data_IF_539697790388
#
_entry.id   IF_539697790388
#
_cell.length_a   1.000
_cell.length_b   1.000
_cell.length_c   1.000
_cell.angle_alpha   90.00
_cell.angle_beta   90.00
_cell.angle_gamma   90.00
#
_symmetry.space_group_name_H-M   'P 1'
#
loop_
_entity.id
_entity.type
_entity.pdbx_description
1 polymer ?
#
# COMPACT_ATOMS: atom_id res chain seq x y z
N UNK A 1 -32.35 10.73 25.68
CA UNK A 1 -30.99 9.98 24.42
C UNK A 1 -29.69 9.91 25.31
N UNK A 2 -29.16 9.28 25.27
CA UNK A 2 -28.21 8.80 26.01
C UNK A 2 -26.88 7.77 25.13
N UNK A 3 -25.84 8.56 24.85
CA UNK A 3 -24.73 8.55 23.54
C UNK A 3 -24.07 7.45 25.00
N UNK A 4 -23.78 6.38 24.16
CA UNK A 4 -22.83 5.57 25.10
C UNK A 4 -22.03 4.79 24.20
N UNK A 5 -20.52 5.68 24.09
CA UNK A 5 -19.47 5.62 22.75
C UNK A 5 -18.49 3.68 23.88
N UNK A 6 -18.91 2.96 22.70
CA UNK A 6 -18.12 1.96 22.74
C UNK A 6 -16.66 2.05 22.42
N UNK A 7 -15.94 2.03 23.29
CA UNK A 7 -14.27 1.63 23.32
C UNK A 7 -14.27 0.50 22.80
N UNK A 8 -13.57 0.36 21.73
CA UNK A 8 -13.09 -1.23 21.11
C UNK A 8 -11.41 -0.87 21.35
N UNK A 9 -11.25 -2.06 22.40
CA UNK A 9 -9.63 -2.02 22.77
C UNK A 9 -9.13 -2.94 21.55
N UNK A 10 -8.24 -2.18 20.76
CA UNK A 10 -7.85 -3.16 20.08
C UNK A 10 -6.21 -3.99 20.44
N UNK A 11 -6.77 -5.59 20.06
CA UNK A 11 -5.57 -6.18 21.06
C UNK A 11 -4.39 -6.30 19.54
N UNK A 12 -3.57 -5.71 19.48
CA UNK A 12 -2.57 -6.27 18.55
C UNK A 12 -1.72 -7.44 18.87
N UNK A 13 -1.47 -8.99 18.30
CA UNK A 13 -1.25 -9.84 18.27
C UNK A 13 0.32 -9.81 17.29
N UNK A 14 1.26 -10.01 17.63
CA UNK A 14 2.52 -10.14 17.49
C UNK A 14 2.92 -11.14 16.95
N UNK A 15 3.23 -11.99 15.66
CA UNK A 15 3.94 -12.50 15.02
C UNK A 15 5.62 -12.30 14.42
N UNK A 16 6.45 -12.70 15.37
CA UNK A 16 7.77 -12.88 14.59
C UNK A 16 8.14 -14.18 14.03
N UNK A 17 8.02 -14.19 12.77
CA UNK A 17 8.12 -15.03 11.98
C UNK A 17 10.00 -14.91 11.63
N UNK A 18 10.80 -15.97 12.45
CA UNK A 18 12.15 -15.90 11.89
C UNK A 18 12.50 -16.67 11.10
N UNK A 19 12.94 -15.93 9.74
CA UNK A 19 13.54 -16.82 9.03
C UNK A 19 14.81 -16.54 7.80
N UNK A 20 15.82 -16.96 7.77
CA UNK A 20 16.92 -16.81 7.77
C UNK A 20 17.34 -16.24 6.31
N UNK A 21 17.92 -14.83 6.00
CA UNK A 21 18.15 -14.04 4.89
C UNK A 21 18.92 -12.89 5.54
N UNK A 22 20.21 -12.08 5.07
CA UNK A 22 20.83 -11.78 5.71
C UNK A 22 20.29 -9.88 5.47
N UNK A 23 19.03 -10.25 5.25
CA UNK A 23 18.15 -8.65 5.02
C UNK A 23 17.20 -8.00 6.34
N UNK A 24 17.29 -7.39 7.17
CA UNK A 24 15.95 -6.90 7.93
C UNK A 24 15.05 -7.40 7.50
N UNK A 25 13.50 -7.37 8.15
CA UNK A 25 12.36 -8.01 7.95
C UNK A 25 11.66 -6.06 8.08
N UNK A 26 10.53 -6.04 7.07
CA UNK A 26 10.00 -4.94 6.81
C UNK A 26 9.74 -4.29 8.29
N UNK A 27 9.80 -3.10 8.33
CA UNK A 27 9.50 -2.22 9.54
C UNK A 27 7.93 -1.86 9.67
N UNK A 28 7.26 -2.46 9.00
CA UNK A 28 5.55 -2.90 9.27
C UNK A 28 5.02 -4.03 9.79
N UNK A 29 3.87 -3.46 10.61
CA UNK A 29 3.38 -4.16 11.42
C UNK A 29 2.15 -4.89 10.78
N UNK A 30 1.77 -5.91 10.03
CA UNK A 30 0.96 -6.21 9.45
C UNK A 30 -0.38 -7.24 10.10
N UNK A 31 -1.44 -6.71 10.35
CA UNK A 31 -2.55 -7.18 11.16
C UNK A 31 -3.16 -8.07 10.44
N UNK A 32 -3.91 -9.27 10.83
CA UNK A 32 -5.08 -9.79 10.39
C UNK A 32 -6.33 -8.67 9.59
N UNK A 33 -6.36 -9.47 8.15
CA UNK A 33 -7.18 -8.43 7.35
C UNK A 33 -8.90 -8.41 7.38
N UNK A 34 -9.12 -7.36 8.03
CA UNK A 34 -11.05 -7.23 8.25
C UNK A 34 -11.37 -7.06 7.55
N UNK A 35 -12.14 -8.83 7.30
CA UNK A 35 -13.61 -8.40 5.67
C UNK A 35 -12.68 -8.18 4.36
N UNK A 36 -13.28 -7.23 3.90
CA UNK A 36 -12.89 -6.92 2.77
C UNK A 36 -12.30 -5.86 2.68
N UNK A 37 -10.94 -5.05 3.83
CA UNK A 37 -10.26 -4.16 3.98
C UNK A 37 -9.56 -4.10 2.64
N UNK A 38 -9.61 -2.62 2.12
CA UNK A 38 -8.70 -2.29 1.01
C UNK A 38 -7.72 -1.50 1.27
N UNK A 39 -7.53 -0.82 2.14
CA UNK A 39 -6.62 0.02 2.46
C UNK A 39 -5.88 -0.03 4.11
N UNK A 40 -4.71 0.23 4.25
CA UNK A 40 -3.36 -0.19 4.97
C UNK A 40 -3.13 0.77 5.41
N UNK A 41 -3.80 2.32 5.82
CA UNK A 41 -2.70 3.40 6.42
C UNK A 41 -2.56 3.47 8.20
N UNK A 42 -1.02 3.11 8.46
CA UNK A 42 -0.69 3.29 9.77
C UNK A 42 -0.15 5.12 9.43
N UNK A 43 0.23 5.47 8.53
CA UNK A 43 0.39 6.74 8.27
C UNK A 43 -0.68 7.71 8.87
N UNK A 44 -1.78 7.63 8.05
CA UNK A 44 -3.21 8.59 8.52
C UNK A 44 -2.89 9.38 7.55
N UNK A 45 -2.43 9.30 6.18
CA UNK A 45 -2.12 10.15 5.20
C UNK A 45 -3.78 10.02 3.82
N UNK A 46 -4.05 9.15 3.86
CA UNK A 46 -4.79 8.49 3.04
C UNK A 46 -6.55 8.99 3.37
N UNK A 47 -7.22 9.68 2.09
CA UNK A 47 -8.63 9.12 2.44
C UNK A 47 -8.63 7.93 2.00
N UNK A 48 -9.36 7.39 3.28
CA UNK A 48 -9.36 5.62 3.17
C UNK A 48 -11.05 5.59 2.32
N UNK A 49 -12.06 6.35 2.11
CA UNK A 49 -12.93 6.28 1.40
C UNK A 49 -12.72 5.97 0.08
N UNK A 50 -11.92 7.20 -0.32
CA UNK A 50 -11.70 7.66 -2.09
C UNK A 50 -10.64 6.70 -2.53
N UNK A 51 -9.97 6.06 -1.74
CA UNK A 51 -8.78 4.90 -2.28
C UNK A 51 -9.43 3.72 -2.10
N UNK A 52 -10.49 3.48 -1.27
CA UNK A 52 -11.35 2.53 -0.87
C UNK A 52 -12.09 1.95 -1.98
N UNK A 53 -12.56 3.46 -2.88
CA UNK A 53 -13.77 3.06 -3.88
C UNK A 53 -12.82 2.82 -4.90
N UNK A 54 -11.67 3.60 -4.73
CA UNK A 54 -10.76 3.03 -6.64
C UNK A 54 -10.32 1.76 -6.63
N UNK A 55 -10.17 1.41 -5.58
CA UNK A 55 -9.60 -0.54 -4.84
C UNK A 55 -10.92 -1.17 -4.61
N UNK A 56 -11.98 -0.65 -4.88
CA UNK A 56 -13.22 -1.67 -4.81
C UNK A 56 -13.50 -2.01 -6.50
N UNK A 57 -13.46 -1.16 -7.34
CA UNK A 57 -13.27 -0.81 -8.83
C UNK A 57 -12.12 -2.17 -9.24
N UNK A 58 -10.87 -1.97 -8.76
CA UNK A 58 -10.18 -2.72 -8.86
C UNK A 58 -10.20 -4.08 -9.08
N UNK A 59 -10.75 -4.61 -7.86
CA UNK A 59 -11.39 -6.12 -7.29
C UNK A 59 -12.84 -6.20 -8.00
N UNK A 60 -13.46 -5.54 -8.63
CA UNK A 60 -14.90 -5.77 -9.57
C UNK A 60 -14.24 -5.81 -10.83
N UNK A 61 -13.14 -5.62 -11.17
CA UNK A 61 -12.29 -5.92 -12.36
C UNK A 61 -11.27 -7.39 -12.42
N UNK A 62 -11.35 -8.34 -10.88
CA UNK A 62 -11.49 -9.46 -10.87
C UNK A 62 -10.04 -9.13 -10.23
N UNK A 63 -9.24 -7.88 -9.56
CA UNK A 63 -7.78 -7.89 -8.92
C UNK A 63 -8.04 -7.10 -7.68
N UNK A 64 -7.44 -7.57 -6.66
CA UNK A 64 -7.78 -7.85 -5.06
C UNK A 64 -6.46 -7.50 -4.89
N UNK A 65 -6.56 -6.23 -4.73
CA UNK A 65 -5.55 -5.10 -4.68
C UNK A 65 -6.10 -4.58 -3.14
N UNK A 66 -4.64 -3.91 -2.60
CA UNK A 66 -4.39 -3.09 -0.99
C UNK A 66 -3.98 -1.94 -1.72
N UNK A 67 -3.80 -0.37 -0.88
CA UNK A 67 -3.05 0.33 -0.60
C UNK A 67 -2.43 0.44 0.39
N UNK A 68 -1.44 0.35 0.80
CA UNK A 68 -0.24 0.16 2.10
C UNK A 68 0.56 2.27 1.96
N UNK A 69 0.09 2.59 3.54
CA UNK A 69 0.68 4.32 3.62
C UNK A 69 1.55 3.67 4.98
N UNK A 70 2.62 3.84 4.94
CA UNK A 70 3.20 3.90 6.74
C UNK A 70 4.55 4.31 6.47
N UNK A 71 5.37 4.92 7.81
CA UNK A 71 6.17 5.38 8.03
C UNK A 71 7.06 4.62 8.51
N UNK A 72 8.90 4.21 8.21
CA UNK A 72 9.87 3.62 8.14
C UNK A 72 11.02 4.53 8.26
N UNK A 73 11.86 4.56 9.68
CA UNK A 73 13.11 4.82 9.18
C UNK A 73 14.05 4.35 7.75
N UNK A 74 13.96 3.54 7.86
CA UNK A 74 14.52 2.68 6.23
C UNK A 74 14.08 2.84 5.15
N UNK A 75 12.35 3.97 5.05
CA UNK A 75 12.09 4.44 3.94
C UNK A 75 12.75 4.69 2.66
N UNK A 76 12.90 3.96 1.58
CA UNK A 76 13.70 3.80 0.55
C UNK A 76 12.76 2.70 -0.33
N UNK A 77 13.07 2.01 -1.81
CA UNK A 77 12.20 0.93 -2.50
C UNK A 77 12.88 -0.01 -2.17
N UNK A 78 13.80 -0.29 -1.49
CA UNK A 78 13.84 -1.94 -1.20
C UNK A 78 12.40 -2.08 0.17
N UNK A 79 12.75 -1.62 0.82
CA UNK A 79 11.52 -0.87 2.29
C UNK A 79 10.39 -1.49 1.36
N UNK A 80 9.78 -0.57 0.40
CA UNK A 80 8.37 -0.54 -0.24
C UNK A 80 8.09 -1.84 -0.71
N UNK A 81 9.80 -2.19 -1.58
CA UNK A 81 9.20 -3.83 -2.40
C UNK A 81 8.85 -5.04 -1.42
N UNK A 82 9.62 -4.82 0.17
CA UNK A 82 9.51 -5.67 1.04
C UNK A 82 8.29 -5.84 1.73
N UNK A 83 7.69 -4.68 2.31
CA UNK A 83 6.67 -4.35 2.81
C UNK A 83 5.80 -5.07 2.26
N UNK A 84 5.39 -4.12 0.74
CA UNK A 84 3.83 -4.66 0.09
C UNK A 84 4.37 -6.07 -0.68
N UNK A 85 5.74 -6.86 -0.59
CA UNK A 85 5.81 -8.31 -0.43
C UNK A 85 4.94 -9.40 0.60
N UNK A 86 5.51 -8.80 2.30
CA UNK A 86 4.98 -8.75 3.20
C UNK A 86 3.21 -8.79 2.66
N UNK A 87 2.63 -8.18 3.03
CA UNK A 87 1.36 -7.71 2.70
C UNK A 87 0.53 -8.80 2.00
N UNK A 88 1.26 -8.79 0.51
CA UNK A 88 1.01 -9.78 -0.11
C UNK A 88 0.68 -11.32 -0.17
N UNK A 89 1.42 -12.03 0.95
CA UNK A 89 1.75 -12.70 1.45
C UNK A 89 0.66 -13.56 2.54
N UNK A 90 1.00 -12.25 3.35
CA UNK A 90 0.10 -12.09 4.98
C UNK A 90 -1.69 -12.06 4.61
N UNK A 91 -1.77 -11.02 3.58
CA UNK A 91 -3.44 -11.20 3.59
C UNK A 91 -4.13 -11.59 1.98
N UNK A 92 -3.01 -12.68 1.40
CA UNK A 92 -3.34 -13.41 0.28
C UNK A 92 -4.19 -12.31 -0.53
N UNK A 93 -3.16 -11.04 -1.16
CA UNK A 93 -3.54 -10.78 -2.31
C UNK A 93 -3.32 -10.75 -3.34
N UNK A 94 -3.88 -10.37 -4.38
CA UNK A 94 -2.78 -10.19 -5.95
C UNK A 94 -2.15 -8.70 -5.76
N UNK A 95 -2.55 -7.42 -5.93
CA UNK A 95 -1.55 -6.50 -5.73
C UNK A 95 -1.75 -5.85 -4.85
N UNK A 96 -0.31 -5.16 -4.25
CA UNK A 96 -0.30 -4.13 -2.97
C UNK A 96 0.31 -2.94 -4.14
N UNK A 97 -0.14 -1.42 -3.93
CA UNK A 97 0.10 -0.47 -3.80
C UNK A 97 0.93 0.05 -2.83
N UNK A 98 2.03 0.82 -2.65
CA UNK A 98 2.90 0.76 -1.54
C UNK A 98 3.35 2.31 -1.74
N UNK A 99 3.64 3.04 -0.23
CA UNK A 99 3.69 3.99 -0.57
C UNK A 99 4.60 4.10 1.07
N UNK A 100 6.18 4.56 1.17
CA UNK A 100 7.00 4.57 2.46
C UNK A 100 7.59 6.07 2.65
N UNK A 101 7.75 6.64 3.79
CA UNK A 101 8.60 7.46 3.97
C UNK A 101 8.83 7.47 5.48
N UNK A 102 9.73 8.03 5.95
CA UNK A 102 10.67 8.12 7.35
C UNK A 102 9.35 8.90 8.19
N UNK A 103 9.50 8.63 9.35
CA UNK A 103 8.51 10.07 10.53
C UNK A 103 8.67 11.08 10.30
N UNK A 104 7.12 11.76 9.65
CA UNK A 104 7.07 13.05 8.94
C UNK A 104 7.55 13.68 7.56
N UNK A 105 8.23 12.70 6.77
CA UNK A 105 8.00 12.81 5.78
C UNK A 105 7.02 12.45 4.79
N UNK A 106 6.00 12.37 5.02
CA UNK A 106 4.49 12.77 4.15
C UNK A 106 4.16 13.97 4.31
N UNK A 107 4.55 14.97 5.22
CA UNK A 107 4.06 16.09 5.21
C UNK A 107 5.31 17.13 4.46
N UNK A 108 6.22 16.54 3.86
CA UNK A 108 7.86 17.69 3.42
C UNK A 108 7.47 18.18 2.49
N UNK A 109 7.37 18.73 2.01
CA UNK A 109 7.21 19.60 0.15
C UNK A 109 8.11 19.12 -0.49
N UNK A 110 7.94 19.42 -2.07
CA UNK A 110 8.57 18.89 -3.23
C UNK A 110 10.38 18.41 -2.92
N UNK A 111 10.75 18.75 -2.56
CA UNK A 111 12.30 18.23 -2.18
C UNK A 111 12.77 18.23 -1.13
N UNK A 112 12.06 17.76 -0.27
CA UNK A 112 12.26 17.27 1.29
C UNK A 112 11.71 15.72 1.95
N UNK A 113 12.52 14.82 2.31
CA UNK A 113 12.07 13.92 3.25
C UNK A 113 12.80 12.50 1.96
N UNK A 114 12.82 11.71 2.56
CA UNK A 114 13.09 10.27 2.70
C UNK A 114 11.88 9.23 2.16
N UNK A 115 11.56 9.36 1.01
CA UNK A 115 9.81 8.70 0.43
C UNK A 115 10.40 7.45 -0.51
N UNK A 116 9.70 6.63 -0.39
CA UNK A 116 9.31 5.92 -1.86
C UNK A 116 7.84 5.72 -2.44
N UNK A 117 6.97 4.73 -3.88
CA UNK A 117 6.50 4.05 -4.20
C UNK A 117 6.61 3.31 -4.96
N UNK A 118 5.78 2.52 -4.79
CA UNK A 118 6.57 1.14 -5.45
C UNK A 118 4.52 0.55 -5.63
N UNK A 119 4.34 -0.80 -6.72
CA UNK A 119 3.52 -1.29 -6.98
C UNK A 119 4.33 -3.42 -6.79
N UNK A 120 3.73 -4.04 -5.83
CA UNK A 120 3.90 -4.95 -5.73
C UNK A 120 2.57 -6.15 -6.39
N UNK A 121 2.96 -7.04 -7.18
CA UNK A 121 2.40 -8.20 -7.89
C UNK A 121 2.80 -9.59 -7.42
N UNK A 122 1.31 -10.23 -6.96
CA UNK A 122 1.68 -12.60 -6.80
C UNK A 122 2.40 -12.61 -7.82
N UNK A 123 1.92 -12.06 -9.33
CA UNK A 123 1.59 -12.61 -10.39
C UNK A 123 2.71 -11.75 -11.34
N UNK A 124 3.85 -11.91 -11.50
CA UNK A 124 4.70 -11.42 -12.47
C UNK A 124 4.52 -11.36 -14.00
N UNK A 125 3.96 -12.07 -14.71
CA UNK A 125 3.30 -12.41 -15.92
C UNK A 125 2.40 -11.28 -16.01
N UNK A 126 1.65 -11.30 -15.19
CA UNK A 126 0.36 -10.63 -15.52
C UNK A 126 0.09 -9.32 -14.96
N UNK A 127 1.18 -9.02 -14.11
CA UNK A 127 1.78 -7.29 -13.82
C UNK A 127 3.65 -7.36 -14.01
N UNK A 128 3.56 -7.22 -15.26
CA UNK A 128 4.91 -7.07 -15.44
C UNK A 128 5.78 -6.16 -14.35
N UNK A 129 6.91 -6.54 -14.55
CA UNK A 129 7.86 -5.03 -13.63
C UNK A 129 8.05 -3.64 -14.56
N UNK A 130 7.58 -3.54 -15.85
CA UNK A 130 7.86 -2.41 -16.79
C UNK A 130 6.35 -1.80 -16.10
N UNK A 131 5.34 -2.83 -16.36
CA UNK A 131 3.90 -1.82 -15.82
C UNK A 131 4.08 -1.33 -14.37
N UNK A 132 4.91 -1.84 -13.19
CA UNK A 132 4.71 -1.83 -12.18
C UNK A 132 6.11 -0.44 -11.88
N UNK A 133 6.87 -0.40 -12.84
CA UNK A 133 7.79 0.61 -12.54
C UNK A 133 7.13 2.08 -13.17
N UNK A 134 6.16 1.95 -14.13
CA UNK A 134 5.73 2.90 -15.16
C UNK A 134 4.64 3.58 -13.98
N UNK A 135 3.97 2.83 -13.16
CA UNK A 135 3.16 3.32 -12.20
C UNK A 135 3.58 4.03 -11.48
N UNK A 136 4.90 3.14 -10.81
CA UNK A 136 5.67 3.85 -9.38
C UNK A 136 5.91 5.37 -9.91
N UNK A 137 6.87 5.36 -11.79
CA UNK A 137 7.88 6.82 -11.70
C UNK A 137 7.00 7.68 -12.40
N UNK A 138 5.80 7.21 -12.94
CA UNK A 138 4.97 8.28 -14.08
C UNK A 138 3.71 8.83 -13.59
N UNK A 139 2.88 7.64 -12.12
CA UNK A 139 2.08 7.92 -12.09
C UNK A 139 1.33 8.53 -10.63
N UNK A 140 2.08 7.72 -9.48
CA UNK A 140 2.79 7.59 -7.94
C UNK A 140 3.82 8.86 -8.07
N UNK A 141 5.11 8.55 -8.67
CA UNK A 141 5.67 9.68 -8.00
C UNK A 141 6.07 11.50 -7.95
N UNK A 142 5.13 11.87 -9.33
CA UNK A 142 4.75 13.41 -9.73
C UNK A 142 3.58 13.63 -7.97
N UNK A 143 2.73 13.08 -8.17
CA UNK A 143 1.78 13.06 -6.91
C UNK A 143 2.52 13.09 -5.54
N UNK A 144 3.59 12.31 -5.36
CA UNK A 144 4.38 12.03 -3.74
C UNK A 144 4.86 13.33 -3.61
N UNK A 145 5.57 13.86 -5.03
CA UNK A 145 6.48 14.92 -5.01
C UNK A 145 5.32 16.44 -4.60
N UNK A 146 4.32 16.67 -4.61
CA UNK A 146 3.35 17.26 -4.44
C UNK A 146 2.71 17.30 -3.04
N UNK A 147 2.83 15.88 -2.62
CA UNK A 147 2.05 15.55 -1.16
C UNK A 147 0.58 15.00 -1.30
N UNK A 148 0.34 14.53 -2.67
CA UNK A 148 -1.07 14.47 -3.22
C UNK A 148 -1.27 13.05 -3.23
N UNK A 149 -1.14 12.28 -1.70
CA UNK A 149 -0.51 11.11 -1.06
C UNK A 149 -2.07 10.27 -1.90
N UNK A 150 -3.30 10.49 -1.39
CA UNK A 150 -4.88 9.73 -1.74
C UNK A 150 -4.77 10.21 -3.67
N UNK A 151 -4.42 11.19 -4.80
CA UNK A 151 -4.74 11.02 -5.62
C UNK A 151 -3.18 10.07 -5.85
N UNK A 152 -2.21 10.33 -5.63
CA UNK A 152 -1.65 9.25 -5.89
C UNK A 152 -1.67 7.58 -5.86
N UNK A 153 -2.49 6.85 -5.44
CA UNK A 153 -3.21 5.99 -4.85
C UNK A 153 -4.22 5.14 -5.88
N UNK A 154 -5.17 6.63 -5.70
CA UNK A 154 -6.68 6.46 -6.77
C UNK A 154 -6.32 6.44 -7.98
N UNK A 155 -4.91 7.25 -9.03
CA UNK A 155 -4.60 6.94 -10.12
C UNK A 155 -4.00 5.99 -9.74
N UNK A 156 -3.02 5.67 -9.43
CA UNK A 156 -2.49 4.25 -9.52
C UNK A 156 -3.81 3.16 -9.50
N UNK A 157 -4.26 2.52 -8.50
CA UNK A 157 -5.53 1.66 -9.07
C UNK A 157 -6.25 1.90 -10.20
N UNK A 158 -6.18 3.04 -10.62
CA UNK A 158 -7.18 3.53 -12.26
C UNK A 158 -6.25 3.09 -13.28
N UNK A 159 -4.80 3.66 -13.09
CA UNK A 159 -4.07 2.55 -14.34
C UNK A 159 -3.72 1.53 -14.24
N UNK A 160 -3.92 0.82 -12.98
CA UNK A 160 -3.85 -0.63 -13.34
C UNK A 160 -5.25 -1.40 -13.96
N UNK A 161 -6.27 -0.67 -13.21
CA UNK A 161 -7.86 -1.19 -14.26
C UNK A 161 -7.72 -0.92 -15.43
N UNK A 162 -7.08 0.46 -15.86
CA UNK A 162 -6.76 0.21 -17.57
C UNK A 162 -5.83 -0.92 -18.08
N UNK A 163 -5.00 -1.04 -17.57
CA UNK A 163 -4.10 -1.75 -18.40
C UNK A 163 -4.04 -3.42 -18.14
N UNK A 164 -4.95 -3.28 -16.85
CA UNK A 164 -4.81 -5.38 -16.65
C UNK A 164 -6.04 -5.83 -17.45
N UNK A 165 -6.18 -7.07 -17.84
CA UNK A 165 -7.42 -7.74 -18.06
C UNK A 165 -8.55 -8.21 -17.29
N UNK A 166 -9.69 -7.84 -17.85
CA UNK A 166 -10.62 -8.16 -16.88
C UNK A 166 -10.51 -9.80 -16.50
N UNK A 167 -10.72 -10.21 -15.48
CA UNK A 167 -11.22 -11.30 -14.57
C UNK A 167 -10.11 -12.02 -14.11
N UNK A 168 -8.84 -11.68 -13.81
CA UNK A 168 -7.96 -11.93 -12.80
C UNK A 168 -6.87 -13.06 -12.83
N UNK A 169 -5.85 -13.27 -12.09
CA UNK A 169 -5.62 -14.83 -12.04
C UNK A 169 -5.97 -15.76 -11.99
#
# INVERSE_FOLDING_TARGET
>A
MTRWLLVVAVVVAFVAVLFSGNEPDPDLAVSEREGDARVVDPAGVLDGDAVGEAFARLDEAGWDGVALAFESEQANQGEAQRSGRLLLEEWDVDLVVVAVARPGDFEVGPNGGRRAVGVEARNAREVPGELRERISDEVMAPHAEENAWTAAFVEAAEALEAELEPGGP
#
